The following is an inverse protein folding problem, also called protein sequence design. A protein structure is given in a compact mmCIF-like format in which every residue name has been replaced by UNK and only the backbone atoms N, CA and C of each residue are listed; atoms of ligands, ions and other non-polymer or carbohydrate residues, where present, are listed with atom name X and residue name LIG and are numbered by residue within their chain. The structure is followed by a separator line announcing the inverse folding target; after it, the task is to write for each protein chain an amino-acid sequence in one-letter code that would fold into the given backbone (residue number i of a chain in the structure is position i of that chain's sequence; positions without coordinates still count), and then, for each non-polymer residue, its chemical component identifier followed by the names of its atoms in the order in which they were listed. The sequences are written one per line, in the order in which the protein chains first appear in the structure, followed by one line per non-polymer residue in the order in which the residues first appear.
data_IF_255290404195
#
_entry.id   IF_255290404195
#
_cell.length_a   1.000
_cell.length_b   1.000
_cell.length_c   1.000
_cell.angle_alpha   90.00
_cell.angle_beta   90.00
_cell.angle_gamma   90.00
#
_symmetry.space_group_name_H-M   'P 1'
#
loop_
_entity.id
_entity.type
_entity.pdbx_description
1 polymer ?
#
# COMPACT_ATOMS: atom_id res chain seq x y z
N UNK A 1 -16.01 -31.49 13.08
CA UNK A 1 -15.92 -30.98 12.46
C UNK A 1 -15.43 -29.44 12.03
N UNK A 2 -15.43 -28.47 13.20
CA UNK A 2 -14.90 -27.59 13.73
C UNK A 2 -13.48 -27.59 13.50
N UNK A 3 -12.90 -28.04 14.00
CA UNK A 3 -10.95 -28.46 14.26
C UNK A 3 -11.05 -28.90 13.05
N UNK A 4 -11.42 -29.93 12.33
CA UNK A 4 -10.61 -30.32 11.21
C UNK A 4 -10.95 -29.45 9.89
N UNK A 5 -11.83 -28.37 9.82
CA UNK A 5 -11.86 -27.37 9.09
C UNK A 5 -10.61 -25.97 9.13
N UNK A 6 -11.01 -25.78 10.27
CA UNK A 6 -9.91 -25.11 10.80
C UNK A 6 -8.26 -25.64 10.85
N UNK A 7 -8.27 -26.85 10.31
CA UNK A 7 -6.59 -27.36 10.20
C UNK A 7 -6.46 -27.09 8.81
N UNK A 8 -7.61 -27.34 7.65
CA UNK A 8 -7.71 -27.13 6.29
C UNK A 8 -7.17 -25.75 6.20
N UNK A 9 -7.44 -25.21 6.88
CA UNK A 9 -7.82 -23.80 6.30
C UNK A 9 -6.25 -23.05 7.05
N UNK A 10 -5.55 -23.42 8.55
CA UNK A 10 -4.01 -23.19 8.66
C UNK A 10 -3.20 -24.22 7.45
N UNK A 11 -3.25 -25.05 7.51
CA UNK A 11 -2.41 -26.17 6.02
C UNK A 11 -2.28 -25.04 4.56
N UNK A 12 -3.39 -24.77 4.32
CA UNK A 12 -4.05 -23.49 2.99
C UNK A 12 -2.96 -22.24 3.51
N UNK A 13 -3.08 -21.50 4.12
CA UNK A 13 -2.62 -20.53 4.68
C UNK A 13 -0.66 -21.30 4.75
N UNK A 14 -0.54 -22.11 5.37
CA UNK A 14 0.96 -22.34 5.02
C UNK A 14 1.76 -22.56 4.57
N UNK A 15 0.89 -22.87 3.11
CA UNK A 15 1.44 -23.10 1.54
C UNK A 15 2.20 -21.80 0.70
N UNK A 16 2.13 -21.08 1.51
CA UNK A 16 2.80 -19.06 0.45
C UNK A 16 3.59 -19.03 1.91
N UNK A 17 4.02 -17.92 1.85
CA UNK A 17 4.96 -16.96 1.85
C UNK A 17 3.91 -15.53 1.70
N UNK A 18 3.53 -14.92 2.80
CA UNK A 18 2.55 -13.62 3.10
C UNK A 18 3.92 -12.39 3.70
N UNK A 19 3.05 -11.29 2.79
CA UNK A 19 3.32 -10.16 3.30
C UNK A 19 2.63 -9.47 4.26
N UNK A 20 1.27 -9.48 4.04
CA UNK A 20 0.53 -9.11 5.32
C UNK A 20 0.29 -10.00 6.14
N UNK A 21 0.15 -9.92 7.62
CA UNK A 21 -0.51 -10.44 8.74
C UNK A 21 -1.90 -9.92 8.44
N UNK A 22 -2.84 -10.83 8.52
CA UNK A 22 -4.31 -11.19 7.97
C UNK A 22 -5.07 -12.06 8.54
N UNK A 23 -5.85 -11.21 9.67
CA UNK A 23 -7.12 -12.05 10.43
C UNK A 23 -8.05 -12.77 9.45
N UNK A 24 -8.30 -13.99 9.85
CA UNK A 24 -8.85 -14.83 8.62
C UNK A 24 -9.84 -15.53 9.66
N UNK A 25 -11.13 -16.45 9.57
CA UNK A 25 -11.77 -17.07 10.06
C UNK A 25 -11.44 -18.47 11.26
N UNK A 26 -11.82 -18.38 12.42
CA UNK A 26 -11.94 -19.39 13.15
C UNK A 26 -10.34 -19.16 13.88
N UNK A 27 -10.05 -17.86 13.85
CA UNK A 27 -8.97 -17.66 14.58
C UNK A 27 -7.59 -17.94 13.48
N UNK A 28 -7.47 -18.09 12.54
CA UNK A 28 -6.51 -18.29 11.81
C UNK A 28 -6.06 -16.59 11.42
N UNK A 29 -4.61 -16.66 11.29
CA UNK A 29 -3.81 -15.63 11.19
C UNK A 29 -3.04 -16.03 10.23
N UNK A 30 -2.82 -15.20 8.78
CA UNK A 30 -1.85 -15.06 7.92
C UNK A 30 -0.10 -14.96 8.46
N UNK A 31 0.65 -15.71 8.12
CA UNK A 31 1.95 -15.73 8.93
C UNK A 31 2.65 -14.32 7.82
N UNK A 32 2.07 -12.92 8.29
CA UNK A 32 3.25 -12.33 7.49
C UNK A 32 4.49 -11.28 7.60
N UNK A 33 5.36 -11.26 6.89
CA UNK A 33 6.28 -9.97 7.32
C UNK A 33 5.93 -8.61 8.21
N UNK A 34 4.76 -8.44 7.74
CA UNK A 34 4.30 -6.99 8.61
C UNK A 34 3.17 -7.09 8.90
N UNK A 35 2.86 -6.61 9.67
CA UNK A 35 1.54 -6.73 10.95
C UNK A 35 1.43 -5.28 11.35
N UNK A 36 0.02 -4.75 10.30
CA UNK A 36 -0.23 -3.12 10.50
C UNK A 36 -1.18 -3.15 11.31
N UNK A 37 -2.07 -4.11 11.92
CA UNK A 37 -2.97 -4.03 12.77
C UNK A 37 -2.71 -3.17 13.72
N UNK A 38 -1.51 -3.32 14.60
CA UNK A 38 -0.81 -2.64 15.73
C UNK A 38 -0.61 -0.97 15.53
N UNK A 39 -0.30 -0.89 13.81
CA UNK A 39 0.15 0.62 12.99
C UNK A 39 -1.61 1.34 12.31
N UNK A 40 -2.61 0.62 12.97
CA UNK A 40 -3.43 1.30 12.03
C UNK A 40 -3.56 3.33 12.65
N UNK A 41 -3.46 2.89 13.67
CA UNK A 41 -3.85 4.44 14.54
C UNK A 41 -2.62 5.84 14.17
N UNK A 42 -1.49 5.47 13.24
CA UNK A 42 -0.91 6.14 12.48
C UNK A 42 -1.55 6.22 11.27
N UNK A 43 -2.14 5.86 10.77
CA UNK A 43 -2.36 6.25 9.33
C UNK A 43 -4.02 7.45 9.43
N UNK A 44 -4.73 7.71 10.83
CA UNK A 44 -5.37 8.74 10.78
C UNK A 44 -6.80 8.31 9.82
N UNK A 45 -7.02 6.91 9.64
CA UNK A 45 -8.57 6.62 8.88
C UNK A 45 -9.21 6.61 9.56
N UNK A 46 -10.52 6.72 9.15
CA UNK A 46 -11.98 7.17 9.83
C UNK A 46 -12.68 5.64 10.52
N UNK A 47 -12.97 5.79 11.65
CA UNK A 47 -13.45 4.46 12.64
C UNK A 47 -14.38 4.37 11.56
N UNK A 48 -15.28 4.77 11.08
CA UNK A 48 -16.77 4.33 10.09
C UNK A 48 -16.82 5.58 8.45
N UNK A 49 -16.61 4.58 7.88
CA UNK A 49 -15.97 4.73 6.09
C UNK A 49 -17.80 4.24 5.56
N UNK A 50 -18.69 4.06 6.15
CA UNK A 50 -19.85 3.69 5.68
C UNK A 50 -20.60 4.54 4.31
N UNK A 51 -20.57 4.61 3.25
CA UNK A 51 -20.97 5.09 1.97
C UNK A 51 -19.21 6.07 1.32
N UNK A 52 -18.87 5.34 1.86
CA UNK A 52 -17.49 5.92 1.85
C UNK A 52 -16.91 4.99 -0.02
N UNK A 53 -16.44 5.53 -1.06
CA UNK A 53 -15.85 5.11 -2.03
C UNK A 53 -14.26 4.83 -1.64
N UNK A 54 -13.67 3.96 -2.04
CA UNK A 54 -12.32 3.51 -1.20
C UNK A 54 -11.61 3.18 -2.35
N UNK A 55 -10.06 3.54 -3.08
CA UNK A 55 -9.40 3.16 -3.63
C UNK A 55 -8.41 2.39 -2.95
N UNK A 56 -7.86 1.16 -2.84
CA UNK A 56 -6.44 0.84 -2.47
C UNK A 56 -5.60 0.10 -4.06
N UNK A 57 -4.31 1.37 -4.10
CA UNK A 57 -3.32 1.44 -4.66
C UNK A 57 -2.46 0.10 -4.08
N UNK A 58 -2.20 -0.59 -5.67
CA UNK A 58 -0.78 -1.20 -4.89
C UNK A 58 -1.62 -2.56 -3.78
N UNK A 59 -2.39 -3.31 -3.53
CA UNK A 59 -3.17 -3.82 -2.63
C UNK A 59 -2.32 -5.30 -1.66
N UNK A 60 -1.45 -5.62 -2.91
CA UNK A 60 -1.02 -7.12 -2.57
C UNK A 60 -1.44 -8.16 -2.07
N UNK A 61 -1.56 -8.56 -1.10
CA UNK A 61 -2.01 -9.66 0.14
C UNK A 61 -3.68 -9.08 0.18
N UNK A 62 -3.92 -7.67 0.53
CA UNK A 62 -5.37 -7.11 0.42
C UNK A 62 -5.52 -6.39 1.60
N UNK A 63 -4.10 -6.83 2.80
CA UNK A 63 -4.65 -6.27 4.09
C UNK A 63 -5.75 -4.83 4.37
N UNK A 64 -5.37 -3.50 3.51
CA UNK A 64 -5.93 -2.33 3.27
C UNK A 64 -7.34 -2.60 3.12
N UNK A 65 -7.19 -3.02 1.98
CA UNK A 65 -8.66 -3.33 1.45
C UNK A 65 -9.97 -4.22 1.97
N UNK A 66 -9.50 -5.45 2.92
CA UNK A 66 -10.06 -5.51 3.32
C UNK A 66 -10.18 -4.55 5.24
N UNK A 67 -9.64 -4.13 5.70
CA UNK A 67 -9.65 -2.97 6.76
C UNK A 67 -10.44 -2.20 6.06
N UNK A 68 -10.67 -1.57 5.50
CA UNK A 68 -11.46 -0.33 4.64
C UNK A 68 -13.21 -0.90 4.25
N UNK A 69 -12.92 -2.48 3.92
CA UNK A 69 -14.06 -2.65 3.90
C UNK A 69 -14.66 -3.38 5.10
N UNK A 70 -13.99 -3.39 6.16
CA UNK A 70 -14.42 -3.50 7.24
C UNK A 70 -15.25 -2.90 8.62
N UNK A 71 -14.67 -1.55 7.83
CA UNK A 71 -14.98 0.05 8.86
C UNK A 71 -16.34 0.26 7.80
N UNK A 72 -16.50 -0.94 7.06
CA UNK A 72 -18.22 -0.19 5.75
C UNK A 72 -18.09 0.84 4.35
N UNK A 73 -16.68 0.89 4.06
CA UNK A 73 -16.47 1.26 2.82
C UNK A 73 -16.90 0.35 1.56
N UNK A 74 -17.27 1.00 0.27
CA UNK A 74 -16.94 0.40 -0.66
C UNK A 74 -15.83 0.63 -1.81
N UNK A 75 -15.02 -0.79 -1.84
CA UNK A 75 -13.52 -0.90 -1.73
C UNK A 75 -13.20 -1.36 -3.25
N UNK A 76 -12.93 -0.68 -4.10
CA UNK A 76 -12.05 -1.39 -5.56
C UNK A 76 -9.84 -1.35 -4.81
N UNK A 77 -9.64 -2.32 -5.09
CA UNK A 77 -8.36 -2.63 -5.06
C UNK A 77 -7.67 -3.00 -6.17
N UNK A 78 -6.50 -2.14 -6.57
CA UNK A 78 -5.83 -2.37 -7.86
C UNK A 78 -4.63 -2.85 -7.46
N UNK A 79 -3.93 -4.06 -8.65
CA UNK A 79 -3.00 -4.37 -8.89
C UNK A 79 -2.13 -4.67 -9.64
N UNK A 80 -0.98 -4.89 -9.61
CA UNK A 80 -0.12 -5.96 -11.21
C UNK A 80 -1.05 -7.33 -11.23
N UNK A 81 -1.31 -7.79 -12.86
CA UNK A 81 -1.15 -9.00 -12.87
C UNK A 81 -0.01 -10.03 -12.38
N UNK A 82 1.22 -9.75 -12.78
CA UNK A 82 2.62 -10.21 -12.82
C UNK A 82 3.67 -9.34 -12.41
N UNK A 83 4.65 -10.19 -11.83
CA UNK A 83 5.56 -9.40 -11.74
C UNK A 83 6.75 -8.91 -13.16
N UNK A 84 6.41 -9.34 -14.26
CA UNK A 84 7.00 -9.00 -15.17
C UNK A 84 6.61 -7.25 -15.35
N UNK A 85 5.76 -6.97 -14.83
CA UNK A 85 5.02 -5.43 -14.70
C UNK A 85 5.96 -4.65 -14.10
N UNK A 86 6.25 -4.85 -13.00
CA UNK A 86 6.89 -4.18 -11.98
C UNK A 86 7.78 -3.13 -12.82
N UNK A 87 8.16 -2.22 -12.13
CA UNK A 87 9.34 -1.27 -12.45
C UNK A 87 10.58 -1.76 -12.22
N UNK A 88 10.98 -2.46 -12.49
CA UNK A 88 12.46 -3.26 -12.00
C UNK A 88 13.61 -2.28 -12.52
N UNK A 89 14.61 -2.09 -12.01
CA UNK A 89 16.41 -2.25 -12.58
C UNK A 89 16.53 -3.53 -13.34
N UNK A 90 17.60 -3.04 -14.66
CA UNK A 90 18.13 -3.92 -15.18
C UNK A 90 18.91 -5.08 -14.25
N UNK A 91 19.50 -4.86 -13.06
CA UNK A 91 20.11 -5.79 -12.03
C UNK A 91 19.16 -6.18 -10.77
N UNK A 92 17.75 -6.08 -11.14
CA UNK A 92 16.78 -6.31 -9.71
C UNK A 92 16.56 -8.01 -9.51
N UNK A 93 16.62 -8.64 -9.01
CA UNK A 93 17.26 -10.23 -8.51
C UNK A 93 16.40 -10.56 -7.17
N UNK A 94 15.52 -9.58 -7.04
CA UNK A 94 14.60 -9.87 -5.82
C UNK A 94 14.00 -11.13 -6.57
N UNK A 95 13.76 -12.36 -6.03
CA UNK A 95 12.52 -13.39 -6.93
C UNK A 95 11.03 -12.47 -5.54
N UNK A 96 10.14 -12.34 -6.67
CA UNK A 96 8.73 -12.14 -6.11
C UNK A 96 7.35 -13.21 -6.78
N UNK A 97 6.96 -13.83 -5.59
CA UNK A 97 5.96 -14.54 -6.09
C UNK A 97 4.88 -14.42 -7.39
N UNK A 98 4.76 -15.14 -8.48
CA UNK A 98 4.31 -14.90 -9.18
C UNK A 98 3.09 -16.19 -9.78
N UNK A 99 1.97 -15.79 -10.10
CA UNK A 99 1.39 -14.71 -10.60
C UNK A 99 0.99 -13.49 -8.99
N UNK A 100 0.97 -12.55 -9.18
CA UNK A 100 0.82 -11.53 -8.45
C UNK A 100 -0.77 -12.16 -7.66
N UNK A 101 -0.93 -11.48 -6.71
CA UNK A 101 -2.68 -11.52 -6.05
C UNK A 101 -3.10 -12.89 -5.80
N UNK A 102 -2.24 -13.62 -5.57
CA UNK A 102 -2.60 -15.33 -5.04
C UNK A 102 -3.29 -14.72 -3.45
N UNK A 103 -2.46 -14.17 -2.50
CA UNK A 103 -3.09 -13.66 -0.97
C UNK A 103 -4.39 -13.07 -1.14
N UNK A 104 -4.30 -12.56 -1.85
CA UNK A 104 -5.74 -11.82 -2.40
C UNK A 104 -6.86 -12.93 -2.35
N UNK A 105 -6.87 -13.32 -3.56
CA UNK A 105 -8.04 -14.47 -3.97
C UNK A 105 -8.07 -14.98 -2.43
N UNK A 106 -7.09 -15.61 -2.05
CA UNK A 106 -7.62 -16.71 -0.76
C UNK A 106 -8.27 -15.86 0.19
N UNK A 107 -7.53 -14.54 0.90
CA UNK A 107 -7.65 -14.10 1.78
C UNK A 107 -10.09 -13.46 1.49
N UNK A 108 -9.88 -12.79 0.29
CA UNK A 108 -11.17 -12.61 -0.22
C UNK A 108 -12.20 -13.17 -0.17
N UNK A 109 -12.25 -14.95 -0.77
CA UNK A 109 -12.23 -15.90 -0.58
C UNK A 109 -12.93 -15.77 0.79
N UNK A 110 -12.25 -16.34 2.05
CA UNK A 110 -12.46 -16.80 3.36
C UNK A 110 -12.95 -15.96 4.10
N UNK A 111 -12.58 -14.80 3.82
CA UNK A 111 -13.68 -13.48 4.14
C UNK A 111 -15.01 -13.05 3.77
N UNK A 112 -15.14 -13.87 2.68
CA UNK A 112 -16.42 -13.52 2.01
C UNK A 112 -16.64 -11.89 1.47
N UNK A 113 -15.60 -11.51 1.25
CA UNK A 113 -15.22 -9.76 0.62
C UNK A 113 -16.02 -9.81 -0.71
N UNK A 114 -16.75 -8.43 -0.15
CA UNK A 114 -17.29 -7.89 -1.28
C UNK A 114 -15.79 -6.47 -1.88
N UNK A 115 -15.15 -6.61 -1.64
CA UNK A 115 -13.95 -6.02 -2.43
C UNK A 115 -13.66 -5.97 -3.70
N UNK A 116 -13.72 -4.89 -4.75
CA UNK A 116 -13.77 -5.35 -6.29
C UNK A 116 -12.52 -5.13 -6.53
N UNK A 117 -11.72 -6.00 -7.33
CA UNK A 117 -10.11 -6.15 -7.66
C UNK A 117 -10.09 -5.84 -9.14
N UNK A 118 -8.95 -5.34 -9.57
CA UNK A 118 -8.51 -5.11 -10.84
C UNK A 118 -7.72 -4.88 -11.03
N UNK A 119 -6.86 -5.49 -12.58
CA UNK A 119 -6.12 -5.11 -12.76
C UNK A 119 -5.64 -4.07 -13.43
N UNK A 120 -4.47 -3.53 -12.77
CA UNK A 120 -4.31 -2.03 -12.58
C UNK A 120 -2.65 -1.25 -12.59
N UNK A 121 -2.03 -1.00 -13.55
CA UNK A 121 -0.78 -0.29 -12.97
C UNK A 121 -1.16 1.13 -12.33
N UNK A 122 -0.84 1.60 -11.35
CA UNK A 122 -0.80 2.76 -10.70
C UNK A 122 -1.04 4.31 -11.74
N UNK A 123 -0.26 4.06 -12.98
CA UNK A 123 0.06 5.12 -13.69
C UNK A 123 -0.80 4.62 -15.04
N UNK A 124 -1.89 3.64 -15.09
CA UNK A 124 -3.38 3.92 -15.35
C UNK A 124 -4.15 4.42 -14.52
N UNK A 125 -4.23 5.05 -13.57
CA UNK A 125 -5.20 5.40 -12.82
C UNK A 125 -6.15 6.53 -13.28
N UNK A 126 -7.29 6.54 -13.82
CA UNK A 126 -8.07 7.75 -14.44
C UNK A 126 -9.53 7.24 -14.37
N UNK A 127 -10.22 8.68 -14.23
CA UNK A 127 -11.48 8.39 -13.40
C UNK A 127 -12.52 7.84 -14.34
N UNK A 128 -12.03 8.08 -16.49
CA UNK A 128 -12.56 7.14 -17.15
C UNK A 128 -12.72 5.58 -16.98
N UNK A 129 -11.70 5.17 -16.11
CA UNK A 129 -11.57 3.57 -15.89
C UNK A 129 -12.24 3.11 -14.69
N UNK A 130 -11.61 3.86 -13.40
CA UNK A 130 -11.83 3.73 -12.32
C UNK A 130 -13.39 4.31 -11.61
N UNK A 131 -13.74 5.49 -12.21
CA UNK A 131 -14.19 6.41 -11.61
C UNK A 131 -13.82 7.65 -10.40
N UNK A 132 -14.50 8.33 -9.73
CA UNK A 132 -13.92 8.96 -8.37
C UNK A 132 -13.98 8.41 -7.16
N UNK A 133 -12.93 8.51 -6.04
CA UNK A 133 -13.04 8.01 -5.08
C UNK A 133 -13.14 9.31 -3.84
N UNK A 134 -13.97 9.06 -2.21
CA UNK A 134 -13.71 9.69 -1.73
C UNK A 134 -12.33 9.89 -0.84
N UNK A 135 -12.10 8.53 -0.98
CA UNK A 135 -10.33 8.36 -0.25
C UNK A 135 -9.88 7.39 -1.46
N UNK A 136 -8.22 7.43 -1.51
CA UNK A 136 -7.16 7.13 -2.34
C UNK A 136 -5.87 6.36 -1.39
N UNK A 137 -5.94 5.47 -1.25
CA UNK A 137 -5.05 4.86 0.05
C UNK A 137 -3.70 4.33 -0.65
N UNK A 138 -2.62 4.72 -0.45
CA UNK A 138 -0.83 3.75 -1.14
C UNK A 138 -0.19 3.71 -0.04
N UNK A 139 0.53 2.77 0.23
CA UNK A 139 1.14 2.40 1.27
C UNK A 139 2.51 1.45 0.80
N UNK A 140 3.58 1.92 0.82
CA UNK A 140 5.04 1.46 0.22
C UNK A 140 4.77 1.11 -0.95
N UNK A 141 4.77 2.00 -1.99
CA UNK A 141 4.43 1.88 -3.13
C UNK A 141 5.51 2.76 -3.79
N UNK A 142 5.62 4.10 -3.59
CA UNK A 142 6.08 5.10 -4.21
C UNK A 142 7.83 5.07 -4.54
N UNK A 143 8.03 4.61 -3.00
CA UNK A 143 9.43 4.33 -3.41
C UNK A 143 10.20 2.98 -4.57
N UNK A 144 8.98 2.11 -4.66
CA UNK A 144 9.70 1.56 -5.67
C UNK A 144 9.15 1.49 -7.39
N UNK A 145 8.58 2.95 -7.41
CA UNK A 145 8.17 3.47 -8.72
C UNK A 145 9.14 4.22 -9.38
N UNK A 146 10.09 3.98 -10.49
CA UNK A 146 10.62 4.84 -11.33
C UNK A 146 10.45 6.37 -11.18
N UNK A 147 8.50 6.39 -12.01
CA UNK A 147 7.81 7.48 -12.12
C UNK A 147 7.07 8.30 -10.57
N UNK A 148 7.51 8.18 -9.59
CA UNK A 148 6.79 8.37 -8.18
C UNK A 148 5.43 10.10 -8.72
N UNK A 149 6.27 11.05 -9.45
CA UNK A 149 4.91 12.12 -9.37
C UNK A 149 3.91 11.46 -10.44
N UNK A 150 4.38 10.82 -11.55
CA UNK A 150 3.25 10.46 -12.31
C UNK A 150 2.12 9.55 -11.65
N UNK A 151 2.41 8.89 -11.08
CA UNK A 151 1.58 7.78 -10.16
C UNK A 151 0.39 8.85 -8.84
N UNK A 152 1.52 9.84 -8.67
CA UNK A 152 0.66 10.77 -7.40
C UNK A 152 -0.26 11.57 -8.32
N UNK A 153 0.48 11.93 -9.71
CA UNK A 153 -0.74 12.52 -10.53
C UNK A 153 -2.02 11.75 -10.61
N UNK A 154 -1.97 10.38 -11.41
CA UNK A 154 -2.81 9.57 -11.19
C UNK A 154 -3.81 9.41 -10.48
N UNK A 155 -3.28 9.23 -9.09
CA UNK A 155 -4.08 9.10 -7.32
C UNK A 155 -4.56 10.29 -7.97
N UNK A 156 -4.00 11.64 -7.53
CA UNK A 156 -4.49 12.83 -7.56
C UNK A 156 -6.13 13.02 -8.49
N UNK A 157 -5.85 12.57 -9.91
CA UNK A 157 -7.04 12.60 -10.82
C UNK A 157 -8.31 11.98 -10.58
N UNK A 158 -8.26 11.09 -9.59
CA UNK A 158 -9.17 10.00 -9.19
C UNK A 158 -9.75 10.19 -7.61
N UNK A 159 -9.55 11.27 -7.05
CA UNK A 159 -9.48 11.84 -5.76
C UNK A 159 -10.46 12.85 -5.46
N UNK A 160 -11.42 12.34 -4.27
CA UNK A 160 -12.63 13.82 -4.26
C UNK A 160 -12.35 14.31 -3.47
N UNK A 161 -11.93 13.70 -1.98
CA UNK A 161 -11.72 14.26 -0.61
C UNK A 161 -10.42 14.57 -0.59
N UNK A 162 -9.73 13.43 0.06
CA UNK A 162 -8.22 12.90 -0.24
C UNK A 162 -7.46 11.55 -0.51
N UNK A 163 -6.35 12.01 -0.71
CA UNK A 163 -5.60 11.02 -0.70
C UNK A 163 -4.51 10.54 0.32
N UNK A 164 -4.37 9.16 0.80
CA UNK A 164 -3.68 9.03 2.38
C UNK A 164 -2.27 7.87 1.49
N UNK A 165 -1.18 8.69 1.86
CA UNK A 165 0.42 8.24 1.54
C UNK A 165 0.78 7.90 2.45
N UNK A 166 1.23 6.63 2.77
CA UNK A 166 2.13 5.87 3.92
C UNK A 166 3.68 5.02 3.18
N UNK A 167 4.36 5.96 3.44
CA UNK A 167 5.59 5.84 2.79
C UNK A 167 7.01 5.86 3.29
N UNK A 168 7.91 4.93 2.91
CA UNK A 168 9.29 5.13 3.51
C UNK A 168 9.95 6.61 3.18
N UNK A 169 10.60 7.27 4.31
CA UNK A 169 11.49 8.32 3.97
C UNK A 169 12.79 8.09 4.65
N UNK A 170 13.70 9.21 4.25
CA UNK A 170 15.36 9.54 4.66
C UNK A 170 15.62 10.01 6.04
N UNK A 171 15.43 9.26 7.49
CA UNK A 171 15.32 10.39 8.58
C UNK A 171 16.68 11.49 8.31
N UNK A 172 17.94 10.48 7.52
CA UNK A 172 19.52 11.32 7.62
C UNK A 172 18.94 12.78 6.29
N UNK A 173 18.11 12.50 5.84
CA UNK A 173 17.93 13.77 4.74
C UNK A 173 17.13 14.62 5.47
N UNK A 174 16.50 14.72 6.65
CA UNK A 174 15.74 15.89 7.31
C UNK A 174 16.63 16.90 7.92
N UNK A 175 17.94 16.58 8.16
CA UNK A 175 18.81 17.27 8.18
C UNK A 175 18.84 18.42 7.12
N UNK A 176 18.96 18.40 6.31
CA UNK A 176 18.41 19.58 4.84
C UNK A 176 17.32 20.27 5.10
N UNK A 177 16.64 20.24 6.07
CA UNK A 177 14.91 21.22 6.28
C UNK A 177 14.39 21.16 5.18
N UNK A 178 13.98 21.97 4.58
CA UNK A 178 13.22 22.76 3.58
C UNK A 178 13.72 22.31 2.40
N UNK A 179 14.96 21.53 2.11
CA UNK A 179 15.10 21.49 0.95
C UNK A 179 14.55 19.71 0.45
N UNK A 180 13.78 19.62 -0.82
CA UNK A 180 13.48 18.49 -1.54
C UNK A 180 14.67 17.82 -1.98
N UNK A 181 15.24 17.10 -1.15
CA UNK A 181 17.00 16.04 -1.14
C UNK A 181 15.99 14.63 -1.42
N UNK A 182 16.69 14.11 -2.09
CA UNK A 182 15.78 12.35 -2.20
C UNK A 182 17.46 11.67 -2.73
N UNK A 183 17.27 10.41 -2.15
CA UNK A 183 18.73 9.25 -2.25
C UNK A 183 18.14 8.45 -3.79
N UNK A 184 18.13 8.67 -4.67
CA UNK A 184 18.71 7.26 -5.80
C UNK A 184 19.46 6.23 -5.14
N UNK A 185 18.46 4.83 -5.23
CA UNK A 185 19.02 4.04 -4.41
C UNK A 185 19.08 2.34 -5.33
N UNK A 186 19.42 3.11 -6.91
CA UNK A 186 19.70 1.77 -7.70
C UNK A 186 20.88 1.46 -8.00
N UNK A 187 21.11 0.76 -6.60
CA UNK A 187 22.41 -0.26 -6.50
C UNK A 187 22.47 -1.61 -7.14
N UNK A 188 21.66 -2.17 -7.74
CA UNK A 188 21.79 -3.59 -8.57
C UNK A 188 20.55 -4.10 -7.53
N UNK A 189 20.87 -4.29 -6.08
CA UNK A 189 20.21 -4.99 -5.19
C UNK A 189 19.10 -4.85 -4.65
N UNK A 190 18.70 -3.48 -4.57
CA UNK A 190 17.78 -2.59 -3.95
C UNK A 190 16.44 -2.59 -5.07
N UNK A 191 15.27 -3.28 -4.23
CA UNK A 191 13.80 -2.74 -4.70
C UNK A 191 13.63 -1.53 -4.79
N UNK A 192 14.08 -0.43 -4.10
CA UNK A 192 13.99 0.90 -4.26
C UNK A 192 14.52 1.63 -5.50
N UNK A 193 13.84 2.70 -6.04
CA UNK A 193 14.29 3.64 -6.87
C UNK A 193 14.84 4.88 -6.14
N UNK A 194 13.98 5.00 -4.70
CA UNK A 194 14.16 6.24 -4.18
C UNK A 194 13.94 6.21 -2.34
N UNK A 195 14.78 7.07 -1.98
CA UNK A 195 14.51 7.57 -0.25
C UNK A 195 14.05 8.98 -0.16
N UNK A 196 13.07 9.24 -0.65
CA UNK A 196 13.71 10.82 -0.42
C UNK A 196 12.93 11.34 1.71
N UNK A 197 13.52 12.48 1.38
CA UNK A 197 13.25 13.32 2.71
C UNK A 197 11.70 13.46 2.44
N UNK A 198 10.90 14.28 3.82
CA UNK A 198 9.59 14.40 3.90
C UNK A 198 9.16 15.58 3.47
N UNK A 199 10.16 16.34 3.32
CA UNK A 199 10.42 17.47 2.40
C UNK A 199 10.29 17.59 1.01
N UNK A 200 10.60 16.79 0.49
CA UNK A 200 10.45 16.17 -1.17
C UNK A 200 9.68 15.69 -1.07
N UNK A 201 9.01 14.31 0.05
CA UNK A 201 7.34 14.03 -0.61
C UNK A 201 6.14 14.92 -0.75
N UNK A 202 6.85 16.03 0.28
CA UNK A 202 5.76 17.77 0.47
C UNK A 202 5.72 18.14 -1.12
N UNK A 203 7.17 18.51 -1.86
CA UNK A 203 7.18 18.95 -3.14
C UNK A 203 6.07 17.87 -4.10
N UNK A 204 6.73 16.26 -4.39
CA UNK A 204 6.10 15.65 -4.88
C UNK A 204 4.73 16.04 -4.95
N UNK A 205 4.03 15.83 -3.79
CA UNK A 205 3.14 15.98 -3.91
C UNK A 205 2.03 17.16 -4.27
N UNK A 206 2.23 18.22 -4.09
CA UNK A 206 2.18 19.77 -4.57
C UNK A 206 2.44 19.79 -6.09
N UNK A 207 3.69 18.82 -6.63
CA UNK A 207 3.60 19.19 -8.23
C UNK A 207 2.15 18.74 -8.45
N UNK A 208 2.14 17.24 -7.69
CA UNK A 208 0.68 16.17 -8.62
C UNK A 208 -0.77 16.97 -7.73
N UNK A 209 -0.48 18.08 -8.07
CA UNK A 209 -1.22 19.20 -7.40
C UNK A 209 -2.41 18.97 -6.12
N UNK A 210 -2.00 18.48 -5.08
CA UNK A 210 -2.73 18.50 -4.06
C UNK A 210 -2.21 19.88 -3.18
N UNK A 211 -3.28 20.42 -2.58
CA UNK A 211 -3.36 21.99 -2.35
C UNK A 211 -2.73 21.75 -0.89
N UNK A 212 -3.51 21.19 -0.19
CA UNK A 212 -3.48 20.70 1.46
C UNK A 212 -2.69 19.44 1.94
N UNK A 213 -1.60 20.00 2.42
CA UNK A 213 -0.92 18.54 2.68
C UNK A 213 -0.23 18.44 4.26
N UNK A 214 -1.11 17.18 4.52
CA UNK A 214 -0.82 16.98 6.30
C UNK A 214 -0.43 16.45 6.69
N UNK A 215 1.26 15.76 7.07
CA UNK A 215 1.57 15.04 8.31
C UNK A 215 1.20 14.35 9.20
N UNK A 216 0.74 13.69 9.23
CA UNK A 216 -0.43 12.68 10.15
C UNK A 216 0.76 12.27 11.52
N UNK A 217 1.43 11.36 11.24
CA UNK A 217 2.66 10.72 12.09
C UNK A 217 3.85 10.47 11.27
N UNK A 218 4.83 10.07 12.14
CA UNK A 218 6.06 9.02 11.73
C UNK A 218 6.20 8.12 12.34
N UNK A 219 6.83 7.13 12.42
CA UNK A 219 6.90 5.75 13.12
C UNK A 219 7.54 4.67 12.17
N UNK A 220 8.08 4.19 13.09
CA UNK A 220 9.18 2.76 12.51
C UNK A 220 8.22 1.74 12.26
N UNK A 221 7.82 1.23 10.80
CA UNK A 221 7.35 0.05 10.82
C UNK A 221 7.42 -1.33 11.50
N UNK A 222 6.71 -1.60 12.65
CA UNK A 222 7.00 -2.92 12.67
C UNK A 222 6.95 -4.35 12.00
N UNK A 223 8.06 -4.91 11.57
CA UNK A 223 8.14 -5.54 10.60
C UNK A 223 9.10 -6.78 10.85
N UNK A 224 9.25 -7.74 10.35
CA UNK A 224 10.49 -9.01 10.41
C UNK A 224 11.05 -8.63 9.28
N UNK A 225 11.55 -7.34 9.15
CA UNK A 225 12.66 -6.93 8.49
C UNK A 225 14.26 -6.88 8.95
N UNK A 226 15.36 -6.40 8.43
CA UNK A 226 16.96 -6.76 9.07
C UNK A 226 17.07 -5.37 9.26
N UNK A 227 16.26 -4.44 8.99
CA UNK A 227 16.89 -2.97 9.39
C UNK A 227 15.16 -2.34 9.45
N UNK A 228 15.55 -1.40 10.57
CA UNK A 228 14.16 0.02 10.93
C UNK A 228 13.82 0.20 9.41
N UNK A 229 12.35 0.64 9.10
CA UNK A 229 11.73 1.09 8.09
C UNK A 229 10.99 2.29 8.77
N UNK A 230 11.73 3.29 8.83
CA UNK A 230 10.65 4.81 8.90
C UNK A 230 9.68 4.98 7.85
N UNK A 231 8.60 5.35 8.69
CA UNK A 231 7.39 5.41 7.92
C UNK A 231 6.95 7.11 7.96
N UNK A 232 6.24 7.21 6.90
CA UNK A 232 5.29 8.82 6.97
C UNK A 232 4.49 8.70 6.51
N UNK A 233 3.48 9.28 7.22
CA UNK A 233 2.10 9.39 6.47
C UNK A 233 1.46 10.83 6.13
N UNK A 234 1.17 10.59 5.18
CA UNK A 234 0.57 12.05 5.03
C UNK A 234 -1.35 12.09 4.17
N UNK A 235 -1.71 12.99 4.48
CA UNK A 235 -3.23 13.13 4.10
C UNK A 235 -2.97 14.39 2.87
N UNK A 236 -2.97 13.99 1.85
CA UNK A 236 -3.02 14.88 0.51
C UNK A 236 -4.61 15.54 -0.04
N UNK A 237 -5.12 16.45 0.21
CA UNK A 237 -6.13 17.21 -0.41
C UNK A 237 -5.91 17.96 -2.34
N UNK A 238 -6.86 17.20 -2.69
CA UNK A 238 -6.97 17.93 -4.09
C UNK A 238 -7.05 19.49 -4.05
#
# INVERSE_FOLDING_TARGET
MATAHTDALRERVAQREWYHTIELPHGVVTPGRVDHRRQLHHYGLPDDMTGMRVLDVATYDGFWAFEFERRGAEVVAIDLASTADVDRGRNWNVEMPSPLGRGFAICHELLNSNVRKEVCSVYDVRPDRLGRFDIVFTSDLLIHLRDPLGAMEAIWSVTDDHAIFGDVFHPDLEGFKDNAVVEFCHSGASDMWWRPSTACYRSWLRLARFQRIEEKSRFVLEANFQSDVPKVVFHAYP
#
